data_IF_781328980741
#
_entry.id   IF_781328980741
#
_cell.length_a   1.000
_cell.length_b   1.000
_cell.length_c   1.000
_cell.angle_alpha   90.00
_cell.angle_beta   90.00
_cell.angle_gamma   90.00
#
_symmetry.space_group_name_H-M   'P 1'
#
loop_
_entity.id
_entity.type
_entity.pdbx_description
1 polymer ?
#
# COMPACT_ATOMS: atom_id res chain seq x y z
N UNK A 1 -3.97 -20.10 26.32
CA UNK A 1 -4.10 -18.94 27.28
C UNK A 1 -2.93 -18.59 27.20
N UNK A 2 -2.57 -17.48 26.63
CA UNK A 2 -1.11 -16.52 27.20
C UNK A 2 -0.69 -16.54 28.48
N UNK A 3 0.27 -17.24 28.73
CA UNK A 3 1.08 -16.38 29.70
C UNK A 3 1.37 -15.00 29.96
N UNK A 4 1.47 -13.97 30.29
CA UNK A 4 1.81 -13.11 30.38
C UNK A 4 2.89 -13.10 31.44
N UNK A 5 3.18 -13.73 32.47
CA UNK A 5 4.77 -13.87 33.06
C UNK A 5 5.58 -14.00 32.61
N UNK A 6 6.09 -14.51 31.64
CA UNK A 6 6.87 -15.05 30.80
C UNK A 6 7.14 -14.20 29.40
N UNK A 7 6.43 -13.61 29.24
CA UNK A 7 6.74 -12.09 28.59
C UNK A 7 7.19 -10.66 28.56
N UNK A 8 8.05 -10.54 28.07
CA UNK A 8 9.17 -9.39 28.14
C UNK A 8 8.08 -8.10 28.48
N UNK A 9 8.17 -6.63 29.11
CA UNK A 9 7.35 -6.04 29.25
C UNK A 9 7.88 -4.13 29.17
N UNK A 10 7.90 -3.73 28.45
CA UNK A 10 7.06 -3.73 27.46
C UNK A 10 7.53 -4.35 26.59
N UNK A 11 6.23 -5.05 25.66
CA UNK A 11 6.58 -5.53 24.19
C UNK A 11 5.33 -5.77 23.53
N UNK A 12 5.40 -6.07 21.97
CA UNK A 12 4.33 -5.78 21.30
C UNK A 12 4.26 -7.55 20.98
N UNK A 13 3.00 -8.11 21.04
CA UNK A 13 2.98 -9.42 21.82
C UNK A 13 1.70 -9.75 20.16
N UNK A 14 2.34 -10.80 19.22
CA UNK A 14 1.53 -11.27 18.18
C UNK A 14 0.97 -12.52 18.44
N UNK A 15 -0.27 -12.83 17.98
CA UNK A 15 -0.52 -14.23 17.97
C UNK A 15 -0.65 -14.97 16.12
N UNK A 16 0.29 -15.59 16.00
CA UNK A 16 0.68 -16.09 14.80
C UNK A 16 -0.61 -16.91 13.98
N UNK A 17 -1.47 -17.72 15.06
CA UNK A 17 -2.81 -18.11 14.44
C UNK A 17 -3.74 -16.70 14.45
N UNK A 18 -3.71 -15.37 14.49
CA UNK A 18 -4.67 -14.57 14.05
C UNK A 18 -4.17 -13.86 13.06
N UNK A 19 -2.96 -13.60 12.78
CA UNK A 19 -2.17 -13.35 11.90
C UNK A 19 -2.29 -14.42 10.64
N UNK A 20 -2.42 -15.16 10.48
CA UNK A 20 -2.42 -16.77 9.58
C UNK A 20 -4.05 -16.59 8.97
N UNK A 21 -4.85 -16.05 10.17
CA UNK A 21 -6.26 -16.16 9.93
C UNK A 21 -6.22 -14.82 8.78
N UNK A 22 -5.70 -13.60 8.48
CA UNK A 22 -5.84 -12.80 8.31
C UNK A 22 -5.58 -12.82 6.92
N UNK A 23 -4.16 -13.44 6.65
CA UNK A 23 -3.10 -13.95 5.50
C UNK A 23 -4.29 -14.43 4.67
N UNK A 24 -4.69 -15.61 5.57
CA UNK A 24 -5.93 -16.10 4.80
C UNK A 24 -7.03 -15.81 4.12
N UNK A 25 -7.49 -14.94 4.60
CA UNK A 25 -8.44 -14.01 4.20
C UNK A 25 -8.11 -13.20 2.76
N UNK A 26 -6.99 -12.43 2.86
CA UNK A 26 -6.47 -11.62 2.08
C UNK A 26 -5.93 -12.87 1.11
N UNK A 27 -5.11 -13.59 1.12
CA UNK A 27 -4.90 -15.07 -0.02
C UNK A 27 -5.95 -15.20 -1.08
N UNK A 28 -7.70 -15.24 0.03
CA UNK A 28 -8.62 -15.61 -0.65
C UNK A 28 -9.14 -14.31 -1.35
N UNK A 29 -9.15 -13.37 -1.02
CA UNK A 29 -9.38 -12.37 -1.94
C UNK A 29 -8.66 -11.99 -3.27
N UNK A 30 -7.65 -11.96 -3.19
CA UNK A 30 -6.37 -12.15 -4.33
C UNK A 30 -6.46 -13.10 -5.23
N UNK A 31 -6.78 -14.47 -5.05
CA UNK A 31 -7.10 -16.07 -5.86
C UNK A 31 -8.29 -15.39 -6.35
N UNK A 32 -9.66 -14.83 -5.74
CA UNK A 32 -10.81 -15.25 -6.09
C UNK A 32 -11.31 -13.95 -7.00
N UNK A 33 -10.68 -12.83 -6.74
CA UNK A 33 -10.54 -11.79 -7.43
C UNK A 33 -9.35 -11.68 -9.09
N UNK A 34 -8.72 -12.47 -8.52
CA UNK A 34 -7.71 -12.70 -9.87
C UNK A 34 -7.12 -11.46 -9.89
N UNK A 35 -6.48 -10.82 -8.93
CA UNK A 35 -5.66 -9.22 -8.60
C UNK A 35 -4.10 -9.92 -7.87
N UNK A 36 -3.59 -9.07 -7.72
CA UNK A 36 -2.09 -8.93 -6.99
C UNK A 36 -2.76 -7.92 -5.85
N UNK A 37 -2.23 -8.68 -4.64
CA UNK A 37 -1.90 -7.83 -3.38
C UNK A 37 -0.73 -8.29 -3.02
N UNK A 38 -0.18 -6.87 -2.31
CA UNK A 38 1.01 -6.95 -1.80
C UNK A 38 0.88 -6.47 0.20
N UNK A 39 2.05 -6.87 0.26
CA UNK A 39 2.26 -5.91 1.75
C UNK A 39 2.62 -4.23 1.94
N UNK A 40 1.95 -3.77 2.32
CA UNK A 40 2.80 -2.35 2.80
C UNK A 40 3.29 -1.98 3.82
N UNK A 41 4.57 -1.88 3.90
CA UNK A 41 5.82 -1.87 4.96
C UNK A 41 5.34 -0.65 5.94
N UNK A 42 5.01 0.07 5.11
CA UNK A 42 4.75 1.13 6.03
C UNK A 42 3.35 1.13 7.61
N UNK A 43 2.41 0.56 6.72
CA UNK A 43 1.97 -0.45 8.26
C UNK A 43 2.30 -1.12 8.76
N UNK A 44 2.80 -2.22 8.29
CA UNK A 44 3.25 -3.51 8.68
C UNK A 44 4.41 -3.69 8.54
N UNK A 45 5.83 -3.78 9.33
CA UNK A 45 6.80 -4.13 8.66
C UNK A 45 7.69 -5.31 9.63
N UNK A 46 7.01 -5.92 10.69
CA UNK A 46 7.55 -6.67 11.89
C UNK A 46 8.27 -7.93 10.76
N UNK A 47 9.25 -7.51 10.81
CA UNK A 47 9.76 -8.47 9.66
C UNK A 47 10.37 -9.54 10.34
N UNK A 48 10.08 -9.91 11.36
CA UNK A 48 10.05 -11.29 12.21
C UNK A 48 9.22 -11.99 11.92
N UNK A 49 7.91 -11.86 11.12
CA UNK A 49 6.53 -12.73 10.52
C UNK A 49 6.80 -12.88 9.20
N UNK A 50 8.00 -11.80 8.56
CA UNK A 50 7.45 -12.40 7.11
C UNK A 50 7.33 -13.52 6.64
N UNK A 51 8.42 -14.71 7.36
CA UNK A 51 8.38 -15.93 7.00
C UNK A 51 7.36 -16.62 6.89
N UNK A 52 6.13 -16.36 7.78
CA UNK A 52 4.49 -16.53 7.68
C UNK A 52 3.97 -15.79 7.23
N UNK A 53 4.36 -14.19 6.41
CA UNK A 53 3.86 -13.82 5.70
C UNK A 53 3.44 -14.55 4.14
N UNK A 54 4.76 -14.39 3.82
CA UNK A 54 5.59 -15.22 2.14
C UNK A 54 4.85 -16.26 1.85
N UNK A 55 4.01 -16.94 2.97
CA UNK A 55 3.60 -18.37 2.27
C UNK A 55 2.32 -18.22 1.45
N UNK A 56 1.86 -16.75 2.30
CA UNK A 56 0.47 -16.41 1.55
C UNK A 56 0.79 -15.42 0.36
N UNK A 57 1.67 -14.25 0.44
CA UNK A 57 1.68 -12.96 0.17
C UNK A 57 3.19 -12.80 -0.12
N UNK A 58 3.90 -13.35 -1.06
CA UNK A 58 5.04 -12.89 -1.17
C UNK A 58 5.65 -11.63 -1.84
N UNK A 59 5.24 -10.47 -1.96
CA UNK A 59 5.63 -9.27 -2.29
C UNK A 59 5.22 -8.09 -1.75
N UNK A 60 5.78 -6.73 -1.56
CA UNK A 60 5.57 -5.81 -0.73
C UNK A 60 5.74 -4.47 -1.16
N UNK A 61 5.46 -3.93 -0.71
CA UNK A 61 5.69 -2.08 -1.14
C UNK A 61 6.65 -1.47 -0.13
N UNK A 62 7.29 -0.64 -0.61
CA UNK A 62 8.13 0.07 0.20
C UNK A 62 8.07 1.62 -0.42
N UNK A 63 7.99 2.53 0.98
CA UNK A 63 7.90 4.05 0.85
C UNK A 63 9.26 4.95 0.92
N UNK A 64 10.52 3.93 1.09
CA UNK A 64 11.75 4.65 1.40
C UNK A 64 12.58 3.38 0.71
N UNK A 65 13.95 3.99 0.69
CA UNK A 65 15.54 2.89 0.20
C UNK A 65 15.08 1.88 1.23
N UNK A 66 15.05 2.49 2.68
CA UNK A 66 15.56 1.15 3.65
C UNK A 66 14.38 0.18 3.78
N UNK A 67 13.10 0.42 3.45
CA UNK A 67 12.08 -0.25 3.35
C UNK A 67 12.30 -1.17 2.24
N UNK A 68 12.78 -0.74 1.25
CA UNK A 68 13.00 -1.19 -0.17
C UNK A 68 13.96 -2.41 0.16
N UNK A 69 14.90 -1.96 0.73
CA UNK A 69 16.76 -2.98 1.18
C UNK A 69 15.67 -3.91 2.01
N UNK A 70 14.58 -3.72 2.88
CA UNK A 70 14.03 -4.70 4.17
C UNK A 70 12.91 -5.66 3.00
N UNK A 71 12.54 -5.15 2.00
CA UNK A 71 11.74 -6.54 1.13
C UNK A 71 12.97 -7.17 0.56
N UNK A 72 13.87 -6.69 0.11
CA UNK A 72 14.80 -8.00 -0.68
C UNK A 72 15.71 -8.67 0.46
N UNK A 73 16.31 -8.10 1.58
CA UNK A 73 16.63 -9.17 2.34
C UNK A 73 15.65 -9.72 3.33
N UNK A 74 14.83 -9.49 3.53
CA UNK A 74 13.60 -10.18 4.49
C UNK A 74 12.94 -10.52 4.17
N UNK A 75 12.15 -9.96 3.06
CA UNK A 75 11.13 -10.39 2.49
C UNK A 75 11.46 -11.22 1.75
N UNK A 76 12.46 -11.10 0.50
CA UNK A 76 13.06 -12.11 -0.41
C UNK A 76 12.36 -12.09 -1.68
N UNK A 77 12.26 -10.42 -1.95
CA UNK A 77 11.56 -10.43 -3.49
C UNK A 77 11.37 -8.49 -3.63
N UNK A 78 12.03 -7.99 -4.16
CA UNK A 78 11.95 -6.76 -4.77
C UNK A 78 10.98 -5.84 -4.59
N UNK A 79 10.62 -4.76 -3.93
CA UNK A 79 9.61 -4.04 -3.93
C UNK A 79 8.76 -3.29 -4.92
N UNK A 80 7.94 -3.18 -4.50
CA UNK A 80 7.29 -1.83 -5.62
C UNK A 80 7.61 -0.72 -4.90
N UNK A 81 7.92 0.25 -5.21
CA UNK A 81 8.10 1.09 -4.19
C UNK A 81 7.67 2.47 -5.28
N UNK A 82 7.11 3.33 -4.13
CA UNK A 82 7.02 4.55 -3.96
C UNK A 82 7.70 5.63 -2.71
N UNK A 83 7.90 6.65 -3.14
CA UNK A 83 8.14 7.89 -2.18
C UNK A 83 7.62 9.43 -2.65
N UNK A 84 6.85 10.56 -2.26
CA UNK A 84 6.19 11.47 -2.52
C UNK A 84 7.76 12.30 -3.10
N UNK A 85 8.93 12.13 -2.71
CA UNK A 85 10.06 12.67 -3.22
C UNK A 85 11.15 11.67 -3.36
N UNK A 86 12.74 11.36 -4.22
CA UNK A 86 13.61 10.66 -4.09
C UNK A 86 14.57 11.85 -3.97
N UNK A 87 15.84 10.89 -3.77
CA UNK A 87 16.81 11.77 -4.14
C UNK A 87 17.84 11.50 -4.48
N UNK A 88 19.18 11.98 -5.15
CA UNK A 88 20.05 11.78 -6.11
C UNK A 88 20.81 10.45 -5.09
N UNK A 89 21.35 10.84 -3.67
CA UNK A 89 21.74 9.71 -3.01
C UNK A 89 20.61 8.44 -2.58
N UNK A 90 20.01 8.63 -2.65
CA UNK A 90 19.09 6.99 -2.63
C UNK A 90 18.60 6.39 -3.66
N UNK A 91 18.46 7.33 -4.53
CA UNK A 91 17.52 6.55 -6.01
C UNK A 91 18.48 5.22 -6.42
N UNK A 92 20.20 4.96 -6.36
CA UNK A 92 20.72 3.96 -7.24
C UNK A 92 19.69 2.73 -5.86
N UNK A 93 20.12 2.75 -4.68
CA UNK A 93 19.69 1.74 -3.86
C UNK A 93 18.07 1.44 -4.11
N UNK A 94 17.88 2.38 -4.34
CA UNK A 94 16.01 2.52 -4.57
C UNK A 94 16.15 1.53 -5.93
N UNK A 95 16.82 2.01 -6.93
CA UNK A 95 16.54 0.79 -8.07
C UNK A 95 16.92 -0.61 -8.10
N UNK A 96 18.15 -0.65 -7.30
CA UNK A 96 18.71 -1.97 -6.80
C UNK A 96 17.64 -2.81 -6.30
N UNK A 97 16.92 -2.54 -5.75
CA UNK A 97 15.84 -3.46 -4.33
C UNK A 97 14.27 -3.21 -4.84
N UNK A 98 14.10 -2.86 -5.91
CA UNK A 98 12.90 -1.96 -6.71
C UNK A 98 12.29 -3.03 -7.58
N UNK A 99 11.45 -3.71 -8.15
CA UNK A 99 10.83 -4.41 -9.24
C UNK A 99 9.97 -2.93 -10.52
N UNK A 100 9.29 -2.14 -9.18
CA UNK A 100 8.31 -1.12 -10.14
C UNK A 100 8.75 0.17 -9.00
N UNK A 101 8.91 1.04 -9.16
CA UNK A 101 9.19 2.31 -8.89
C UNK A 101 8.10 3.40 -9.25
N UNK A 102 7.22 3.80 -8.56
CA UNK A 102 6.12 4.81 -9.15
C UNK A 102 6.64 6.36 -8.55
N UNK A 103 6.31 7.19 -9.55
CA UNK A 103 6.71 8.68 -9.28
C UNK A 103 5.77 9.37 -9.14
N UNK A 104 5.92 10.65 -8.17
CA UNK A 104 4.82 11.17 -7.89
C UNK A 104 4.80 12.51 -8.56
N UNK A 105 5.34 12.60 -9.51
CA UNK A 105 4.72 14.06 -10.23
C UNK A 105 5.73 13.82 -11.70
N UNK A 106 5.45 14.18 -12.54
CA UNK A 106 6.21 14.12 -14.17
C UNK A 106 7.94 14.70 -14.23
N UNK A 107 7.92 15.72 -13.32
CA UNK A 107 9.23 16.37 -12.88
C UNK A 107 10.14 15.80 -12.29
N UNK A 108 9.72 14.56 -11.26
CA UNK A 108 10.23 13.61 -10.52
C UNK A 108 10.65 12.27 -11.48
N UNK A 109 9.58 12.36 -12.58
CA UNK A 109 10.15 11.13 -13.36
C UNK A 109 11.23 11.79 -14.45
N UNK A 110 11.01 12.90 -15.14
CA UNK A 110 11.73 13.79 -15.82
C UNK A 110 12.74 12.99 -15.32
N UNK A 111 13.52 13.73 -13.97
CA UNK A 111 14.61 13.73 -13.55
C UNK A 111 15.30 12.28 -13.22
N UNK A 112 14.64 11.31 -13.12
CA UNK A 112 14.93 10.00 -12.49
C UNK A 112 15.18 9.02 -13.66
N UNK A 113 14.06 9.10 -14.73
CA UNK A 113 13.78 8.14 -15.32
C UNK A 113 15.45 7.81 -16.65
N UNK A 114 16.10 8.69 -16.96
CA UNK A 114 17.20 8.14 -17.48
C UNK A 114 18.26 7.41 -16.30
N UNK A 115 18.48 7.79 -15.18
CA UNK A 115 18.87 6.59 -14.29
C UNK A 115 18.47 5.30 -14.56
N UNK A 116 17.21 5.14 -14.43
CA UNK A 116 16.33 3.95 -14.93
C UNK A 116 16.84 3.20 -16.62
N UNK A 117 17.06 3.84 -17.26
CA UNK A 117 17.19 3.81 -18.69
C UNK A 117 18.68 3.27 -18.72
N UNK A 118 19.50 4.08 -17.67
CA UNK A 118 21.22 3.32 -17.47
C UNK A 118 21.30 2.03 -17.10
N UNK A 119 20.37 2.00 -16.01
CA UNK A 119 20.32 0.60 -15.37
C UNK A 119 19.46 -0.66 -15.66
N UNK A 120 19.27 -0.68 -17.68
CA UNK A 120 18.65 -1.17 -18.82
C UNK A 120 17.36 -1.47 -18.52
N UNK A 121 16.85 -0.74 -17.95
CA UNK A 121 14.89 -0.36 -17.74
C UNK A 121 14.57 -1.67 -16.90
N UNK A 122 15.03 -2.48 -15.64
CA UNK A 122 14.81 -3.52 -15.46
C UNK A 122 13.96 -3.42 -14.04
N UNK A 123 13.22 -2.13 -13.77
CA UNK A 123 12.42 -2.07 -13.11
C UNK A 123 11.24 -1.57 -13.84
N UNK A 124 10.04 -1.59 -13.72
CA UNK A 124 8.74 -0.97 -14.38
C UNK A 124 8.20 0.15 -13.21
N UNK A 125 8.31 1.23 -14.79
CA UNK A 125 7.90 2.58 -13.82
C UNK A 125 6.34 3.18 -13.90
N UNK A 126 6.01 3.64 -13.11
CA UNK A 126 4.56 3.83 -13.46
C UNK A 126 4.33 5.84 -12.61
N UNK A 127 3.39 6.11 -12.66
CA UNK A 127 2.76 7.78 -12.42
C UNK A 127 2.31 7.41 -11.50
N UNK A 128 1.98 8.13 -9.83
CA UNK A 128 1.32 8.51 -8.88
C UNK A 128 0.18 9.13 -9.64
N UNK A 129 -1.17 9.02 -9.76
CA UNK A 129 -2.55 10.19 -10.36
C UNK A 129 -3.04 10.69 -9.32
N UNK A 130 -3.85 11.34 -8.97
CA UNK A 130 -4.78 12.07 -8.38
C UNK A 130 -5.92 11.93 -8.72
N UNK A 131 -6.83 11.51 -8.71
CA UNK A 131 -8.59 11.23 -9.12
C UNK A 131 -9.19 12.39 -8.91
N UNK A 132 -8.32 13.36 -7.59
CA UNK A 132 -9.32 14.19 -7.40
C UNK A 132 -10.94 14.01 -6.49
N UNK A 133 -10.47 12.60 -6.04
CA UNK A 133 -11.87 12.34 -4.96
C UNK A 133 -10.82 11.34 -3.96
N UNK A 134 -11.62 11.53 -2.75
CA UNK A 134 -11.56 10.82 -1.87
C UNK A 134 -12.66 10.78 -0.37
N UNK A 135 -12.97 9.27 0.10
CA UNK A 135 -13.70 9.51 1.12
C UNK A 135 -13.33 9.72 2.83
N UNK A 136 -12.24 10.19 2.15
CA UNK A 136 -11.14 10.31 3.72
C UNK A 136 -11.82 12.20 3.81
N UNK A 137 -12.64 11.80 5.44
CA UNK A 137 -13.33 12.87 5.98
C UNK A 137 -12.74 14.36 6.50
N UNK A 138 -11.02 13.81 7.22
CA UNK A 138 -10.41 14.68 7.57
C UNK A 138 -9.20 15.54 6.34
N UNK A 139 -9.93 16.71 6.42
CA UNK A 139 -8.92 17.29 5.06
C UNK A 139 -7.52 17.27 4.88
N UNK A 140 -6.95 17.21 6.29
CA UNK A 140 -5.42 17.15 6.85
C UNK A 140 -4.81 16.02 6.23
N UNK A 141 -5.92 15.07 5.91
CA UNK A 141 -5.16 13.20 5.32
C UNK A 141 -6.10 13.10 4.07
N UNK A 142 -6.27 14.13 4.01
CA UNK A 142 -7.11 13.74 2.60
C UNK A 142 -6.23 14.12 1.39
N UNK A 143 -5.88 12.94 0.33
CA UNK A 143 -4.77 13.11 -0.36
C UNK A 143 -4.71 13.89 -1.60
N UNK A 144 -6.39 13.97 -2.13
CA UNK A 144 -7.12 14.38 -3.00
C UNK A 144 -7.20 16.36 -2.86
N UNK A 145 -7.18 16.64 -1.53
CA UNK A 145 -7.63 17.89 -1.16
C UNK A 145 -6.85 18.95 -2.07
N UNK A 146 -7.53 19.54 -2.22
CA UNK A 146 -7.08 21.07 -3.19
C UNK A 146 -5.45 21.34 -2.83
N UNK A 147 -4.52 21.63 -3.82
CA UNK A 147 -2.98 21.60 -3.18
C UNK A 147 -2.24 20.50 -3.02
N UNK A 148 -3.10 19.56 -3.05
CA UNK A 148 -2.24 18.03 -2.15
C UNK A 148 -1.14 17.95 -3.26
N UNK A 149 0.21 17.30 -2.71
CA UNK A 149 0.95 17.25 -3.16
C UNK A 149 1.24 15.82 -3.88
N UNK A 150 0.25 15.15 -3.57
CA UNK A 150 0.25 13.82 -3.62
C UNK A 150 -0.19 13.17 -4.97
N UNK A 151 0.36 12.71 -5.97
CA UNK A 151 0.24 12.27 -7.48
C UNK A 151 -0.43 13.89 -8.58
N UNK A 152 -0.76 13.01 -9.77
CA UNK A 152 -0.82 14.16 -11.08
C UNK A 152 -2.42 14.17 -11.76
N UNK A 153 -2.73 14.95 -11.68
CA UNK A 153 -4.51 15.25 -12.26
C UNK A 153 -3.83 14.73 -13.26
N UNK A 154 -5.03 14.67 -13.77
CA UNK A 154 -5.70 14.64 -15.28
C UNK A 154 -5.28 15.72 -16.13
N UNK A 155 -5.02 16.53 -16.13
CA UNK A 155 -5.19 17.87 -16.91
C UNK A 155 -3.82 18.24 -17.35
N UNK A 156 -3.09 17.97 -16.08
CA UNK A 156 -1.33 17.75 -16.23
C UNK A 156 -0.50 16.51 -17.29
N UNK A 157 -1.68 15.39 -17.81
CA UNK A 157 -1.17 14.72 -19.09
C UNK A 157 -1.92 14.88 -19.75
N UNK A 158 -0.91 14.90 -21.13
CA UNK A 158 -1.50 15.05 -22.50
C UNK A 158 -2.15 13.81 -22.90
N UNK A 159 -2.20 13.86 -24.48
CA UNK A 159 -3.10 12.70 -24.20
C UNK A 159 -2.40 11.00 -24.06
N UNK A 160 -1.08 11.22 -24.19
CA UNK A 160 -0.49 10.33 -24.05
C UNK A 160 0.66 9.96 -22.84
N UNK A 161 0.51 9.18 -22.01
CA UNK A 161 1.58 8.92 -20.41
C UNK A 161 3.01 9.36 -21.62
N UNK A 162 3.87 10.20 -20.75
CA UNK A 162 5.19 9.72 -21.25
C UNK A 162 5.97 8.50 -21.25
N UNK A 163 6.80 8.31 -22.57
CA UNK A 163 7.75 6.95 -22.79
C UNK A 163 8.10 6.47 -21.67
N UNK A 164 7.94 5.23 -21.33
CA UNK A 164 8.61 4.37 -20.27
C UNK A 164 7.76 4.20 -19.12
N UNK A 165 6.42 4.83 -19.29
CA UNK A 165 5.59 4.91 -18.61
C UNK A 165 4.36 3.93 -18.94
N UNK A 166 4.91 2.63 -17.89
CA UNK A 166 3.55 1.42 -17.87
C UNK A 166 2.98 1.51 -17.05
N UNK A 167 2.66 1.60 -15.76
CA UNK A 167 2.11 1.86 -14.92
C UNK A 167 0.95 3.14 -14.52
N UNK A 168 0.18 3.04 -13.95
CA UNK A 168 -0.38 3.78 -13.00
C UNK A 168 -0.76 3.73 -11.28
N UNK A 169 -0.31 4.41 -10.47
CA UNK A 169 -1.23 4.07 -9.17
C UNK A 169 -1.66 5.26 -8.51
N UNK A 170 -2.65 5.27 -7.60
CA UNK A 170 -3.28 5.77 -6.75
C UNK A 170 -3.86 5.34 -5.37
N UNK A 171 -3.43 6.60 -4.41
CA UNK A 171 -4.01 5.73 -3.05
C UNK A 171 -4.79 6.93 -2.12
N UNK A 172 -6.23 6.68 -2.23
CA UNK A 172 -6.74 7.62 -1.89
C UNK A 172 -7.92 7.56 -0.61
N UNK A 173 -7.76 5.72 -0.22
CA UNK A 173 -8.36 5.61 0.69
C UNK A 173 -7.54 5.19 1.93
N UNK A 174 -8.47 5.29 3.17
CA UNK A 174 -7.50 5.29 4.46
C UNK A 174 -8.65 4.59 5.59
N UNK A 175 -8.73 2.98 5.85
CA UNK A 175 -9.52 2.62 6.51
C UNK A 175 -10.81 2.31 5.81
N UNK A 176 -10.72 2.12 4.53
CA UNK A 176 -12.48 2.57 3.97
C UNK A 176 -13.14 0.91 3.24
N UNK A 177 -14.03 1.54 3.06
CA UNK A 177 -14.54 -0.08 2.76
C UNK A 177 -14.63 -0.39 1.29
N UNK A 178 -15.07 -1.73 0.66
CA UNK A 178 -15.32 -1.80 -1.07
C UNK A 178 -15.95 -0.58 -1.34
N UNK A 179 -16.85 -0.39 -1.02
CA UNK A 179 -18.04 0.74 -1.76
C UNK A 179 -16.98 2.23 -1.80
N UNK A 180 -16.54 2.72 -1.29
CA UNK A 180 -15.40 3.68 -0.98
C UNK A 180 -14.40 3.26 -2.35
N UNK A 181 -13.89 2.28 -2.61
CA UNK A 181 -13.19 1.66 -3.83
C UNK A 181 -13.73 1.95 -4.69
N UNK A 182 -14.87 1.22 -5.10
CA UNK A 182 -15.85 1.57 -6.13
C UNK A 182 -16.28 3.03 -6.47
N UNK A 183 -16.66 3.95 -5.40
CA UNK A 183 -16.61 5.39 -5.80
C UNK A 183 -15.55 6.18 -6.51
N UNK A 184 -14.08 5.50 -6.23
CA UNK A 184 -12.60 5.98 -6.52
C UNK A 184 -12.18 5.57 -7.28
N UNK A 185 -12.88 4.33 -8.11
CA UNK A 185 -12.69 3.67 -9.44
C UNK A 185 -13.21 4.55 -10.15
N UNK A 186 -14.70 5.14 -10.13
CA UNK A 186 -15.77 5.57 -10.93
C UNK A 186 -15.13 7.25 -11.40
N UNK A 187 -14.38 7.75 -10.33
CA UNK A 187 -13.61 8.95 -10.38
C UNK A 187 -12.64 8.51 -11.38
N UNK A 188 -11.63 7.49 -11.12
CA UNK A 188 -10.24 7.32 -11.86
C UNK A 188 -10.74 6.92 -13.16
N UNK A 189 -11.72 6.22 -13.52
CA UNK A 189 -12.33 5.88 -15.10
C UNK A 189 -12.74 6.90 -15.65
N UNK A 190 -13.49 7.94 -15.19
CA UNK A 190 -13.87 9.13 -15.67
C UNK A 190 -12.89 10.09 -16.03
N UNK A 191 -11.50 10.02 -15.21
CA UNK A 191 -10.35 10.99 -16.00
C UNK A 191 -8.89 10.41 -16.51
N UNK A 192 -9.02 9.25 -16.01
CA UNK A 192 -7.94 8.46 -16.45
C UNK A 192 -8.42 7.75 -17.46
N UNK A 193 -9.78 6.91 -17.86
CA UNK A 193 -10.04 5.78 -18.76
C UNK A 193 -8.94 6.06 -20.36
N UNK A 194 -8.76 7.30 -20.84
CA UNK A 194 -7.85 6.44 -21.77
C UNK A 194 -6.34 6.37 -21.65
N UNK A 195 -5.91 6.23 -20.77
CA UNK A 195 -4.77 5.37 -20.37
C UNK A 195 -5.11 4.41 -19.97
N UNK A 196 -5.71 3.97 -19.69
CA UNK A 196 -6.14 2.01 -18.82
C UNK A 196 -5.74 1.10 -19.81
N UNK A 197 -6.01 1.40 -21.25
CA UNK A 197 -5.86 0.18 -22.24
C UNK A 197 -4.37 0.24 -22.43
N UNK A 198 -3.88 1.38 -22.58
CA UNK A 198 -2.33 1.34 -22.56
C UNK A 198 -1.07 1.59 -21.55
N UNK A 199 -1.71 0.76 -20.67
CA UNK A 199 -0.98 0.76 -19.50
C UNK A 199 -0.70 -1.14 -18.85
N UNK A 200 0.21 -1.22 -18.68
CA UNK A 200 0.52 -2.76 -18.03
C UNK A 200 -0.39 -3.48 -16.36
N UNK A 201 0.18 -2.29 -15.97
CA UNK A 201 -0.44 -2.30 -14.27
C UNK A 201 -1.63 -0.80 -13.69
N UNK A 202 -2.59 -1.28 -12.97
CA UNK A 202 -2.78 -0.08 -12.40
C UNK A 202 -2.73 -0.67 -10.50
N UNK A 203 -2.13 0.41 -9.92
CA UNK A 203 -2.05 -0.10 -8.26
C UNK A 203 -2.75 1.08 -7.69
N UNK A 204 -4.10 0.41 -7.26
CA UNK A 204 -5.11 0.88 -6.42
C UNK A 204 -4.39 1.28 -4.92
N UNK A 205 -3.26 1.36 -4.40
CA UNK A 205 -3.00 1.74 -3.53
C UNK A 205 -3.47 0.75 -2.11
N UNK A 206 -3.52 1.09 -1.24
CA UNK A 206 -3.42 0.85 0.22
C UNK A 206 -4.99 1.63 0.52
N UNK A 207 -5.41 1.66 1.85
CA UNK A 207 -6.36 1.81 2.79
C UNK A 207 -7.64 1.05 2.67
N UNK A 208 -7.47 -0.64 2.07
CA UNK A 208 -8.47 -2.04 2.09
C UNK A 208 -8.75 -2.85 3.48
N UNK A 209 -9.26 -2.03 4.71
CA UNK A 209 -9.29 -2.56 5.17
C UNK A 209 -10.31 -4.02 5.47
N UNK A 210 -9.85 -5.03 4.55
CA UNK A 210 -10.46 -6.31 4.65
C UNK A 210 -11.11 -7.31 5.26
N UNK A 211 -10.00 -7.08 6.63
CA UNK A 211 -10.41 -7.97 7.62
C UNK A 211 -10.65 -7.60 8.88
N UNK A 212 -10.94 -6.22 8.78
CA UNK A 212 -11.64 -5.71 9.74
C UNK A 212 -13.49 -6.02 9.14
N UNK A 213 -13.72 -6.80 10.89
CA UNK A 213 -15.30 -7.26 10.86
C UNK A 213 -16.50 -6.41 10.23
N UNK A 214 -17.03 -7.13 9.41
CA UNK A 214 -18.42 -6.03 9.02
C UNK A 214 -17.93 -5.77 7.26
N UNK A 215 -17.01 -6.05 6.99
CA UNK A 215 -16.29 -5.14 5.46
C UNK A 215 -16.50 -6.44 4.31
N UNK A 216 -17.43 -5.74 3.39
CA UNK A 216 -18.10 -6.55 2.64
C UNK A 216 -16.83 -7.64 1.32
N UNK A 217 -16.52 -8.12 1.84
CA UNK A 217 -15.44 -8.84 0.74
C UNK A 217 -15.90 -9.44 -0.02
N UNK A 218 -17.07 -9.96 -0.27
CA UNK A 218 -18.13 -10.29 -2.08
C UNK A 218 -18.11 -9.63 -2.09
N UNK A 219 -18.27 -8.35 -2.24
CA UNK A 219 -18.67 -6.37 -2.56
C UNK A 219 -17.22 -6.74 -3.39
N UNK A 220 -16.07 -6.40 -2.49
CA UNK A 220 -14.74 -6.15 -3.14
C UNK A 220 -14.09 -7.12 -4.40
N UNK A 221 -15.06 -8.66 -4.15
CA UNK A 221 -14.77 -9.59 -5.02
C UNK A 221 -15.16 -9.52 -6.51
N UNK A 222 -16.56 -9.04 -6.43
CA UNK A 222 -17.14 -8.79 -7.62
C UNK A 222 -16.86 -7.58 -8.16
N UNK A 223 -16.71 -6.16 -7.76
CA UNK A 223 -15.90 -5.22 -7.83
C UNK A 223 -14.81 -5.48 -8.59
N UNK A 224 -13.83 -5.86 -8.26
CA UNK A 224 -12.40 -6.33 -9.15
C UNK A 224 -12.36 -7.12 -10.04
N UNK A 225 -13.69 -7.99 -10.22
CA UNK A 225 -13.76 -9.32 -11.29
C UNK A 225 -14.09 -8.10 -12.46
N UNK A 226 -15.03 -7.47 -12.10
CA UNK A 226 -16.09 -6.22 -13.12
C UNK A 226 -15.40 -5.21 -13.67
N UNK A 227 -14.23 -5.06 -12.87
CA UNK A 227 -12.98 -4.01 -13.24
C UNK A 227 -12.38 -4.94 -14.29
N UNK A 228 -11.43 -5.64 -13.86
CA UNK A 228 -10.88 -6.84 -14.72
C UNK A 228 -11.13 -6.86 -15.75
N UNK A 229 -12.48 -7.57 -15.90
CA UNK A 229 -13.65 -7.81 -17.65
C UNK A 229 -13.64 -6.82 -18.24
N UNK A 230 -13.47 -5.32 -17.81
CA UNK A 230 -13.61 -4.75 -18.72
C UNK A 230 -11.89 -3.60 -18.65
N UNK A 231 -10.64 -4.49 -18.79
CA UNK A 231 -9.59 -4.03 -18.80
C UNK A 231 -8.49 -5.26 -18.83
N UNK A 232 -9.05 -6.27 -19.29
CA UNK A 232 -8.58 -7.69 -19.49
C UNK A 232 -7.07 -7.95 -19.23
N UNK A 233 -6.07 -6.63 -19.78
CA UNK A 233 -5.16 -7.00 -20.02
C UNK A 233 -4.03 -6.25 -18.80
N UNK A 234 -5.03 -5.90 -18.15
CA UNK A 234 -4.24 -4.59 -17.33
C UNK A 234 -4.35 -5.46 -15.75
N UNK A 235 -3.16 -5.52 -15.04
CA UNK A 235 -2.48 -5.90 -13.93
C UNK A 235 -3.41 -5.26 -12.56
N UNK A 236 -3.77 -5.76 -12.13
CA UNK A 236 -4.07 -4.65 -10.79
C UNK A 236 -3.46 -5.34 -9.60
N UNK A 237 -2.98 -4.05 -8.66
CA UNK A 237 -2.25 -4.53 -7.32
C UNK A 237 -3.37 -3.95 -6.52
N UNK A 238 -3.59 -4.49 -5.35
CA UNK A 238 -3.60 -3.57 -3.96
C UNK A 238 -2.50 -3.51 -3.30
N UNK A 239 -2.14 -2.51 -2.43
CA UNK A 239 -1.63 -2.39 -1.48
C UNK A 239 -1.77 -2.46 0.33
N UNK A 240 -2.74 -2.93 1.22
CA UNK A 240 -3.09 -3.15 2.19
C UNK A 240 -2.07 -3.18 3.18
N UNK A 241 -2.20 -2.61 4.15
CA UNK A 241 -1.22 -2.52 5.15
C UNK A 241 -1.71 -3.00 6.61
N UNK A 242 -2.40 -2.36 7.12
CA UNK A 242 -3.25 -2.04 8.18
C UNK A 242 -4.03 -3.79 8.50
N UNK A 243 -4.36 -4.45 7.46
CA UNK A 243 -5.51 -5.38 7.10
C UNK A 243 -4.54 -6.65 7.34
N UNK A 244 -3.47 -6.43 7.07
CA UNK A 244 -2.24 -8.05 7.47
C UNK A 244 -2.29 -7.87 9.28
N UNK A 245 -2.36 -6.87 9.59
CA UNK A 245 -1.50 -7.05 11.31
C UNK A 245 -3.20 -6.66 12.34
N UNK A 246 -4.42 -6.51 11.59
CA UNK A 246 -5.76 -5.90 12.12
C UNK A 246 -6.11 -6.87 13.01
N UNK A 247 -5.79 -6.37 14.36
CA UNK A 247 -6.61 -7.40 15.35
C UNK A 247 -5.74 -8.36 15.61
N UNK A 248 -4.32 -8.47 15.38
CA UNK A 248 -3.22 -9.87 15.57
C UNK A 248 -2.91 -10.17 16.48
N UNK A 249 -2.74 -8.95 17.46
CA UNK A 249 -1.81 -8.63 18.91
C UNK A 249 -2.10 -8.24 19.54
N UNK A 250 -1.20 -7.45 20.89
CA UNK A 250 -1.64 -6.30 21.83
C UNK A 250 -0.08 -5.87 22.12
N UNK A 251 -0.34 -4.27 22.65
CA UNK A 251 1.05 -4.05 23.74
C UNK A 251 1.15 -4.36 24.89
N UNK A 252 2.00 -5.54 25.63
CA UNK A 252 1.98 -5.66 26.63
C UNK A 252 2.54 -4.34 27.48
N UNK A 253 2.42 -4.09 28.53
CA UNK A 253 3.28 -2.79 29.70
C UNK A 253 2.76 -3.55 30.74
N UNK A 254 3.57 -2.33 31.67
CA UNK A 254 3.53 -2.78 33.83
C UNK A 254 3.45 -1.29 33.76
N UNK A 255 2.44 -1.53 34.34
CA UNK A 255 1.93 -0.18 35.33
C UNK A 255 3.06 0.06 36.37
N UNK A 256 4.27 1.25 36.31
CA UNK A 256 5.10 1.02 37.13
C UNK A 256 4.91 2.21 38.33
N UNK A 257 3.91 3.10 38.37
CA UNK A 257 3.66 4.21 39.51
C UNK A 257 2.13 4.24 39.03
N UNK A 258 1.61 5.16 40.05
CA UNK A 258 0.55 5.66 40.07
C UNK A 258 0.60 7.33 40.44
N UNK A 259 -0.02 8.45 39.99
CA UNK A 259 0.32 9.43 40.44
C UNK A 259 -1.28 10.11 40.49
N UNK A 260 -1.98 10.80 41.63
CA UNK A 260 -3.02 11.15 42.05
C UNK A 260 -2.76 12.78 41.82
N UNK A 261 -3.88 13.29 40.73
CA UNK A 261 -4.17 14.58 41.32
C UNK A 261 -5.15 15.09 40.97
N UNK A 262 -6.12 16.60 41.60
CA UNK A 262 -7.36 16.41 41.94
C UNK A 262 -8.55 15.21 41.80
N UNK A 263 -7.98 14.28 42.66
CA UNK A 263 -8.63 13.09 42.85
C UNK A 263 -8.61 11.91 41.58
N UNK A 264 -8.21 12.10 40.36
CA UNK A 264 -7.80 11.71 39.07
C UNK A 264 -6.39 10.90 39.34
N UNK A 265 -6.56 9.41 39.63
CA UNK A 265 -5.75 8.47 38.76
C UNK A 265 -5.31 8.44 37.75
N UNK A 266 -3.82 8.35 37.44
CA UNK A 266 -3.29 8.19 36.04
C UNK A 266 -2.21 7.06 36.31
N UNK A 267 -2.19 5.83 35.74
CA UNK A 267 -1.18 5.09 35.26
C UNK A 267 -0.29 5.30 34.80
N UNK A 268 1.23 4.78 35.03
CA UNK A 268 2.44 5.83 34.29
C UNK A 268 3.16 4.41 33.88
#
# INVERSE_FOLDING_TARGET
MIDFNVIPSPCYVMEEKLLRNNLSLIKSVKERAGVNIILAFKAFALWKSFPIVREYIPYSTASSKFEAQLAFEEMGSPAHTYSPAYTEADFPAILKYSSHITFNSLSQFERFYPMVKADGNRVSCGLRINPEYSDVETELYNPCAPGSRMGVISDLLGDKLPEGVEGLHFHTLCESSSYDLEKTLGEVEKRFARFLPHIKWLNMGGGHLMTRKGYDTEHLIALLQSFKAKYPNLEIIMEPGSAFAWQTGFLLTTVVDIVENHGIKTAI
#
